data_IF_968490457879
#
_entry.id   IF_968490457879
#
_cell.length_a   1.000
_cell.length_b   1.000
_cell.length_c   1.000
_cell.angle_alpha   90.00
_cell.angle_beta   90.00
_cell.angle_gamma   90.00
#
_symmetry.space_group_name_H-M   'P 1'
#
loop_
_entity.id
_entity.type
_entity.pdbx_description
1 polymer ?
#
# COMPACT_ATOMS: atom_id res chain seq x y z
N UNK A 1 55.37 -31.08 4.83
CA UNK A 1 55.21 -31.34 3.30
C UNK A 1 54.67 -29.94 2.75
N UNK A 2 55.54 -29.74 1.78
CA UNK A 2 55.39 -28.56 1.24
C UNK A 2 54.05 -27.98 0.24
N UNK A 3 53.99 -27.02 0.20
CA UNK A 3 52.80 -26.57 -1.01
C UNK A 3 53.46 -24.94 -1.22
N UNK A 4 53.62 -24.75 -2.61
CA UNK A 4 54.04 -23.51 -3.25
C UNK A 4 52.60 -23.38 -4.15
N UNK A 5 52.23 -22.14 -4.06
CA UNK A 5 51.54 -21.74 -4.99
C UNK A 5 51.35 -19.61 -5.01
N UNK A 6 52.01 -19.53 -6.54
CA UNK A 6 52.36 -18.66 -7.01
C UNK A 6 51.01 -17.54 -6.66
N UNK A 7 51.94 -15.79 -6.60
CA UNK A 7 50.87 -14.70 -6.49
C UNK A 7 51.11 -13.84 -7.83
N UNK A 8 50.04 -13.61 -8.72
CA UNK A 8 50.12 -12.80 -10.03
C UNK A 8 49.15 -11.71 -9.93
N UNK A 9 49.66 -10.49 -9.50
CA UNK A 9 48.61 -9.42 -10.00
C UNK A 9 48.24 -9.06 -11.29
N UNK A 10 47.44 -8.50 -11.59
CA UNK A 10 46.43 -7.65 -13.04
C UNK A 10 45.82 -6.92 -12.38
N UNK A 11 46.66 -5.29 -13.06
CA UNK A 11 46.12 -4.09 -13.47
C UNK A 11 44.98 -4.03 -14.00
N UNK A 12 44.15 -2.88 -13.22
CA UNK A 12 42.64 -2.85 -14.48
C UNK A 12 42.99 -1.25 -15.12
N UNK A 13 43.13 -1.40 -16.51
CA UNK A 13 43.15 -0.43 -17.05
C UNK A 13 41.41 0.74 -17.40
N UNK A 14 41.40 1.79 -17.25
CA UNK A 14 39.84 2.49 -17.24
C UNK A 14 39.87 2.53 -19.25
N UNK A 15 38.49 2.06 -20.25
CA UNK A 15 38.35 2.39 -21.36
C UNK A 15 37.08 4.09 -21.46
N UNK A 16 37.78 5.05 -21.77
CA UNK A 16 37.39 6.28 -22.17
C UNK A 16 36.84 5.96 -23.56
N UNK A 17 35.38 6.32 -23.65
CA UNK A 17 34.47 6.34 -24.85
C UNK A 17 34.79 8.01 -25.44
N UNK A 18 35.11 7.60 -26.28
CA UNK A 18 35.26 9.25 -27.83
C UNK A 18 34.54 9.02 -28.41
N UNK A 19 33.44 10.30 -28.74
CA UNK A 19 32.68 11.31 -29.72
C UNK A 19 33.66 11.51 -31.24
N UNK A 20 33.01 10.90 -32.50
CA UNK A 20 32.76 12.00 -33.09
C UNK A 20 31.90 10.89 -34.53
N UNK A 21 31.69 11.54 -35.49
CA UNK A 21 31.13 12.82 -36.06
C UNK A 21 31.15 12.72 -37.36
N UNK A 22 29.84 12.65 -38.30
CA UNK A 22 29.88 12.64 -39.38
C UNK A 22 30.15 12.38 -41.02
N UNK A 23 29.64 12.02 -42.05
CA UNK A 23 30.00 12.28 -43.26
C UNK A 23 28.35 11.83 -44.40
N UNK A 24 27.42 12.50 -44.57
CA UNK A 24 26.83 12.86 -45.63
C UNK A 24 26.65 11.53 -46.67
N UNK A 25 25.48 12.07 -47.68
CA UNK A 25 24.28 11.92 -48.86
C UNK A 25 24.27 11.19 -49.70
N UNK A 26 22.62 11.11 -49.90
CA UNK A 26 22.11 10.68 -51.00
C UNK A 26 21.69 9.22 -51.73
N UNK A 27 20.61 9.43 -51.39
CA UNK A 27 19.95 8.15 -52.31
C UNK A 27 18.37 7.96 -52.19
N UNK A 28 16.84 8.50 -52.73
CA UNK A 28 16.14 7.82 -52.54
C UNK A 28 15.14 7.61 -54.19
N UNK A 29 14.09 7.24 -54.13
CA UNK A 29 13.25 6.22 -53.39
C UNK A 29 13.15 4.81 -55.05
N UNK A 30 13.20 3.54 -54.41
CA UNK A 30 11.43 3.12 -55.57
C UNK A 30 10.78 1.98 -54.22
N UNK A 31 9.84 1.84 -54.78
CA UNK A 31 8.36 0.88 -53.79
C UNK A 31 8.65 -0.41 -54.62
N UNK A 32 8.05 -0.96 -53.11
CA UNK A 32 7.24 -2.82 -53.30
C UNK A 32 6.22 -2.43 -52.12
N UNK A 33 5.12 -2.81 -52.60
CA UNK A 33 3.88 -2.65 -52.26
C UNK A 33 3.54 -3.82 -51.26
N UNK A 34 2.97 -3.87 -50.00
CA UNK A 34 2.67 -5.18 -49.35
C UNK A 34 1.63 -6.24 -49.71
N UNK A 35 1.51 -7.23 -49.27
CA UNK A 35 1.11 -8.38 -49.90
C UNK A 35 -0.22 -8.61 -48.57
N UNK A 36 -1.39 -8.66 -49.57
CA UNK A 36 -2.65 -8.69 -48.65
C UNK A 36 -2.57 -10.13 -48.29
N UNK A 37 -3.22 -10.88 -47.45
CA UNK A 37 -3.65 -11.77 -47.23
C UNK A 37 -4.94 -12.06 -46.63
N UNK A 38 -5.94 -12.53 -47.85
CA UNK A 38 -6.97 -13.42 -47.54
C UNK A 38 -7.24 -13.64 -46.39
N UNK A 39 -8.89 -13.88 -45.74
CA UNK A 39 -9.58 -14.10 -45.16
C UNK A 39 -9.88 -15.66 -45.60
N UNK A 40 -9.83 -16.91 -45.41
CA UNK A 40 -10.56 -18.38 -45.76
C UNK A 40 -10.99 -19.11 -44.71
N UNK A 41 -11.97 -19.15 -44.79
CA UNK A 41 -13.20 -19.88 -44.05
C UNK A 41 -13.01 -21.32 -44.31
N UNK A 42 -12.55 -22.61 -43.23
CA UNK A 42 -12.47 -23.82 -43.13
C UNK A 42 -13.95 -24.10 -41.88
N UNK A 43 -14.75 -24.81 -42.53
CA UNK A 43 -15.49 -25.44 -41.86
C UNK A 43 -15.00 -26.69 -41.17
N UNK A 44 -15.22 -27.17 -39.95
CA UNK A 44 -15.39 -28.17 -39.11
C UNK A 44 -16.79 -27.99 -38.13
N UNK A 45 -17.48 -29.23 -38.61
CA UNK A 45 -18.27 -29.90 -37.86
C UNK A 45 -18.09 -30.54 -36.45
N UNK A 46 -18.34 -30.22 -35.30
CA UNK A 46 -18.67 -31.37 -34.27
C UNK A 46 -19.87 -30.75 -33.24
N UNK A 47 -21.17 -31.31 -33.42
CA UNK A 47 -21.94 -31.71 -32.28
C UNK A 47 -22.10 -31.02 -31.15
N UNK A 48 -22.73 -30.38 -31.01
CA UNK A 48 -23.25 -30.18 -29.41
C UNK A 48 -24.98 -30.27 -29.95
N UNK A 49 -26.24 -30.37 -29.47
CA UNK A 49 -27.44 -30.73 -29.41
C UNK A 49 -28.14 -30.74 -28.15
N UNK A 50 -29.05 -29.79 -27.11
CA UNK A 50 -29.86 -30.44 -26.29
C UNK A 50 -29.41 -30.22 -24.92
N UNK A 51 -29.84 -28.55 -24.61
CA UNK A 51 -30.76 -28.43 -23.14
C UNK A 51 -31.16 -26.47 -23.64
N UNK A 52 -31.98 -27.08 -24.09
CA UNK A 52 -33.46 -25.07 -23.88
C UNK A 52 -34.54 -25.45 -23.10
N UNK A 53 -34.92 -24.90 -22.26
CA UNK A 53 -36.20 -24.29 -21.89
C UNK A 53 -37.13 -25.10 -21.14
N UNK A 54 -37.34 -25.37 -19.48
CA UNK A 54 -38.13 -25.52 -19.44
C UNK A 54 -38.50 -23.92 -18.65
N UNK A 55 -39.78 -22.97 -18.66
CA UNK A 55 -40.47 -22.96 -17.33
C UNK A 55 -41.60 -21.98 -17.96
N UNK A 56 -43.00 -22.38 -18.41
CA UNK A 56 -43.75 -21.52 -18.55
C UNK A 56 -45.20 -22.08 -17.68
N UNK A 57 -45.46 -20.96 -17.05
CA UNK A 57 -46.87 -20.58 -16.44
C UNK A 57 -48.37 -22.26 -16.85
N UNK A 58 -48.51 -21.72 -14.86
CA UNK A 58 -50.35 -21.91 -14.76
C UNK A 58 -51.24 -22.68 -15.09
N UNK A 59 -52.43 -23.10 -13.85
CA UNK A 59 -54.14 -22.43 -13.83
C UNK A 59 -54.33 -23.18 -12.77
N UNK A 60 -55.23 -22.61 -12.02
CA UNK A 60 -56.50 -22.70 -11.30
C UNK A 60 -57.13 -24.61 -10.59
N UNK A 61 -57.98 -24.25 -10.20
CA UNK A 61 -58.96 -23.44 -9.44
C UNK A 61 -59.54 -24.61 -8.24
N UNK A 62 -59.64 -23.79 -7.31
CA UNK A 62 -61.44 -24.32 -5.70
C UNK A 62 -62.53 -25.45 -6.17
N UNK A 63 -62.49 -26.64 -4.92
CA UNK A 63 -63.63 -26.25 -4.36
C UNK A 63 -64.23 -27.24 -3.06
N UNK A 64 -64.44 -26.56 -2.11
CA UNK A 64 -65.51 -26.86 -0.79
C UNK A 64 -65.32 -28.19 0.27
N UNK A 65 -65.28 -28.64 1.33
CA UNK A 65 -66.04 -28.94 2.38
C UNK A 65 -66.14 -29.26 3.56
N UNK A 66 -66.25 -28.99 4.87
CA UNK A 66 -66.65 -29.47 5.81
C UNK A 66 -66.12 -30.90 6.66
N UNK A 67 -65.75 -30.51 8.08
CA UNK A 67 -66.46 -30.15 9.61
C UNK A 67 -65.48 -30.77 10.85
N UNK A 68 -65.84 -29.61 12.30
CA UNK A 68 -65.67 -30.83 13.25
C UNK A 68 -64.32 -31.37 14.05
N UNK A 69 -63.71 -31.09 14.64
CA UNK A 69 -64.00 -30.53 16.28
C UNK A 69 -62.66 -30.32 17.04
N UNK A 70 -63.17 -29.51 18.01
CA UNK A 70 -61.93 -29.50 19.34
C UNK A 70 -60.35 -29.34 19.64
N UNK A 71 -60.38 -27.98 20.27
CA UNK A 71 -59.64 -28.06 21.62
C UNK A 71 -58.81 -26.60 21.95
N UNK A 72 -58.96 -25.84 22.88
CA UNK A 72 -58.65 -24.99 23.03
C UNK A 72 -57.35 -23.79 24.05
N UNK A 73 -57.24 -22.89 23.67
CA UNK A 73 -56.38 -21.89 24.78
C UNK A 73 -55.15 -21.88 24.38
N UNK A 74 -54.59 -21.05 23.48
CA UNK A 74 -52.85 -20.72 23.98
C UNK A 74 -52.73 -18.99 24.39
N UNK A 75 -52.50 -19.43 25.96
CA UNK A 75 -52.01 -18.26 26.35
C UNK A 75 -50.63 -17.11 25.98
N UNK A 76 -51.23 -16.25 26.01
CA UNK A 76 -50.34 -15.17 25.34
C UNK A 76 -49.41 -14.72 26.35
N UNK A 77 -47.97 -15.20 26.52
CA UNK A 77 -46.71 -15.09 27.00
C UNK A 77 -46.51 -13.57 26.42
N UNK A 78 -45.92 -12.37 27.62
CA UNK A 78 -45.66 -11.14 27.40
C UNK A 78 -43.94 -12.04 27.14
N UNK A 79 -43.59 -11.01 26.18
CA UNK A 79 -42.01 -11.33 25.77
C UNK A 79 -41.03 -11.06 27.21
N UNK A 80 -40.67 -11.86 28.26
CA UNK A 80 -39.42 -11.09 28.82
C UNK A 80 -38.51 -10.02 28.02
N UNK A 81 -38.68 -8.86 28.30
CA UNK A 81 -36.54 -7.96 28.26
C UNK A 81 -35.68 -8.48 28.88
N UNK A 82 -35.19 -9.85 28.00
CA UNK A 82 -33.89 -10.00 28.49
C UNK A 82 -32.98 -8.94 28.30
N UNK A 83 -32.63 -8.41 28.92
CA UNK A 83 -31.29 -7.12 29.28
C UNK A 83 -30.08 -7.77 28.02
N UNK A 84 -29.53 -7.05 27.29
CA UNK A 84 -28.58 -7.51 26.27
C UNK A 84 -27.53 -7.62 27.04
N UNK A 85 -26.73 -8.29 27.54
CA UNK A 85 -25.59 -8.36 28.47
C UNK A 85 -24.41 -8.01 27.63
N UNK A 86 -24.01 -6.78 28.09
CA UNK A 86 -22.38 -6.62 27.59
C UNK A 86 -21.88 -7.26 27.36
N UNK A 87 -21.52 -7.07 26.06
CA UNK A 87 -20.48 -8.20 25.54
C UNK A 87 -19.04 -8.40 26.22
N UNK A 88 -18.98 -9.33 26.89
CA UNK A 88 -17.23 -9.25 27.66
C UNK A 88 -16.25 -8.41 27.21
N UNK A 89 -15.51 -7.34 27.58
CA UNK A 89 -14.41 -6.43 27.49
C UNK A 89 -13.26 -7.38 26.58
N UNK A 90 -13.09 -7.87 25.63
CA UNK A 90 -11.81 -8.50 25.20
C UNK A 90 -10.52 -8.37 25.97
N UNK A 91 -10.14 -9.03 26.91
CA UNK A 91 -8.85 -8.46 27.53
C UNK A 91 -7.81 -8.22 26.22
N UNK A 92 -7.09 -7.07 26.41
CA UNK A 92 -6.27 -6.93 25.22
C UNK A 92 -4.93 -8.61 25.49
N UNK A 93 -4.70 -8.46 24.50
CA UNK A 93 -3.14 -9.37 24.37
C UNK A 93 -1.75 -8.57 24.42
N UNK A 94 -1.19 -9.11 25.60
CA UNK A 94 0.08 -8.62 25.73
C UNK A 94 1.22 -9.33 24.56
N UNK A 95 1.69 -7.95 23.84
CA UNK A 95 2.36 -8.16 22.58
C UNK A 95 3.84 -7.96 22.76
N UNK A 96 4.85 -8.77 22.39
CA UNK A 96 6.26 -7.94 22.70
C UNK A 96 6.74 -7.51 21.15
N UNK A 97 6.66 -6.26 20.91
CA UNK A 97 7.04 -5.50 19.62
C UNK A 97 8.80 -5.23 19.54
N UNK A 98 8.97 -6.18 18.65
CA UNK A 98 10.44 -5.95 18.11
C UNK A 98 10.24 -5.22 17.11
N UNK A 99 11.22 -4.35 16.55
CA UNK A 99 11.36 -3.34 15.60
C UNK A 99 12.91 -3.46 15.13
N UNK A 100 12.68 -2.78 13.56
CA UNK A 100 14.57 -2.51 12.91
C UNK A 100 14.76 -1.44 13.57
N UNK A 101 15.88 -0.49 13.38
CA UNK A 101 16.50 0.64 14.35
C UNK A 101 16.07 1.88 13.35
N UNK A 102 15.47 1.78 11.92
CA UNK A 102 15.27 2.63 11.65
C UNK A 102 13.64 3.11 11.89
N UNK A 103 13.02 2.22 12.65
CA UNK A 103 11.84 2.50 12.97
C UNK A 103 11.17 2.81 14.80
N UNK A 104 12.70 3.12 15.62
CA UNK A 104 12.66 3.07 16.99
C UNK A 104 11.86 4.23 17.38
N UNK A 105 11.51 5.06 16.71
CA UNK A 105 10.38 6.02 17.33
C UNK A 105 9.35 5.83 16.78
N UNK A 106 8.72 5.29 15.79
CA UNK A 106 7.56 4.59 15.62
C UNK A 106 6.99 3.44 16.55
N UNK A 107 7.93 2.95 16.72
CA UNK A 107 8.19 1.73 17.57
C UNK A 107 7.76 2.16 19.23
N UNK A 108 8.32 3.75 19.82
CA UNK A 108 8.41 3.85 21.08
C UNK A 108 6.99 4.54 21.24
N UNK A 109 6.09 5.55 19.88
CA UNK A 109 5.31 5.80 19.87
C UNK A 109 3.94 4.75 19.86
N UNK A 110 4.39 3.57 19.50
CA UNK A 110 3.10 2.41 19.20
C UNK A 110 2.79 2.02 20.67
N UNK A 111 4.05 2.05 20.87
CA UNK A 111 4.07 1.28 22.85
C UNK A 111 3.61 2.65 23.78
N UNK A 112 3.56 4.00 23.38
CA UNK A 112 2.79 4.60 24.05
C UNK A 112 1.20 4.97 24.31
N UNK A 113 0.65 4.04 23.18
CA UNK A 113 -0.83 4.03 22.48
C UNK A 113 -1.48 3.21 23.41
N UNK A 114 -0.51 1.91 24.10
CA UNK A 114 -1.10 0.94 24.85
C UNK A 114 -0.10 -0.03 25.99
N UNK A 115 -0.21 0.39 27.36
CA UNK A 115 0.48 -0.65 28.20
C UNK A 115 0.70 -2.06 27.75
N UNK A 116 0.12 -2.48 26.74
CA UNK A 116 -0.08 -4.12 26.27
C UNK A 116 1.01 -4.21 25.65
N UNK A 117 1.56 -3.70 24.86
CA UNK A 117 2.97 -3.45 24.08
C UNK A 117 4.29 -3.50 24.64
N UNK A 118 4.96 -4.36 24.92
CA UNK A 118 6.24 -4.25 25.62
C UNK A 118 7.48 -4.32 24.02
N UNK A 119 8.11 -3.12 23.90
CA UNK A 119 9.18 -3.08 23.51
C UNK A 119 10.26 -4.38 23.35
N UNK A 120 10.83 -4.72 22.29
CA UNK A 120 12.12 -5.59 22.37
C UNK A 120 13.25 -5.38 21.68
N UNK A 121 14.42 -5.71 21.81
CA UNK A 121 15.57 -5.55 21.54
C UNK A 121 16.49 -6.40 20.67
N UNK A 122 16.64 -6.00 19.01
CA UNK A 122 17.97 -6.91 18.65
C UNK A 122 19.05 -6.20 18.21
N UNK A 123 20.12 -7.18 18.59
CA UNK A 123 21.48 -6.92 18.39
C UNK A 123 22.01 -6.67 17.05
N UNK A 124 21.73 -5.62 16.44
CA UNK A 124 22.24 -5.37 15.06
C UNK A 124 23.34 -5.74 14.44
N UNK A 125 24.06 -6.64 14.31
CA UNK A 125 25.61 -6.65 14.14
C UNK A 125 26.25 -7.01 12.86
N UNK A 126 27.53 -6.78 12.57
CA UNK A 126 28.07 -7.16 11.56
C UNK A 126 29.30 -7.94 11.27
N UNK A 127 29.36 -9.09 10.79
CA UNK A 127 30.81 -9.17 10.62
C UNK A 127 31.68 -8.66 9.67
N UNK A 128 32.82 -8.90 9.55
CA UNK A 128 33.93 -7.68 9.02
C UNK A 128 33.83 -8.37 7.07
N UNK A 129 33.21 -9.14 6.81
CA UNK A 129 32.76 -9.12 5.41
C UNK A 129 31.83 -8.43 5.34
N UNK A 130 30.65 -8.11 5.68
CA UNK A 130 29.69 -7.21 5.87
C UNK A 130 28.73 -7.98 5.96
N UNK A 131 28.38 -8.97 5.79
CA UNK A 131 27.16 -9.89 6.13
C UNK A 131 26.79 -9.67 7.88
N UNK A 132 25.52 -9.88 8.10
CA UNK A 132 24.59 -9.61 9.19
C UNK A 132 25.10 -10.74 10.31
N UNK A 133 25.31 -10.11 11.55
CA UNK A 133 25.57 -11.07 12.78
C UNK A 133 24.52 -10.77 13.90
N UNK A 134 23.29 -11.15 13.61
CA UNK A 134 22.12 -10.34 14.21
C UNK A 134 21.97 -11.91 15.54
N UNK A 135 21.36 -10.97 16.44
CA UNK A 135 21.16 -11.60 18.30
C UNK A 135 19.42 -10.99 18.30
N UNK A 136 18.85 -11.92 18.65
CA UNK A 136 17.54 -11.22 18.97
C UNK A 136 18.02 -11.81 20.96
N UNK A 137 17.90 -10.77 21.42
CA UNK A 137 17.64 -10.47 23.32
C UNK A 137 16.91 -11.17 23.64
N UNK A 138 16.81 -12.04 25.09
CA UNK A 138 15.69 -12.32 25.31
C UNK A 138 14.85 -13.52 24.80
N UNK A 139 15.71 -14.17 23.74
CA UNK A 139 15.14 -14.95 22.46
C UNK A 139 13.82 -16.14 23.70
N UNK A 140 14.66 -16.52 25.05
CA UNK A 140 14.09 -18.01 26.00
C UNK A 140 12.42 -16.78 26.39
N UNK A 141 12.75 -15.82 26.94
CA UNK A 141 11.12 -15.12 27.46
C UNK A 141 10.09 -14.80 26.39
N UNK A 142 10.53 -15.04 25.41
CA UNK A 142 8.87 -14.55 24.12
C UNK A 142 8.61 -16.25 23.98
N UNK A 143 8.49 -16.96 24.51
CA UNK A 143 8.07 -18.51 24.13
C UNK A 143 6.75 -18.37 24.66
N UNK A 144 5.35 -18.69 23.83
CA UNK A 144 4.22 -19.01 24.22
C UNK A 144 4.08 -17.26 24.26
N UNK A 145 4.37 -15.83 23.83
CA UNK A 145 3.96 -15.18 23.78
C UNK A 145 3.87 -14.30 22.60
N UNK A 146 2.67 -13.53 22.43
CA UNK A 146 2.46 -12.36 21.01
C UNK A 146 3.55 -11.79 20.42
N UNK A 147 4.10 -12.08 19.46
CA UNK A 147 5.26 -11.43 19.20
C UNK A 147 5.03 -10.27 17.91
N UNK A 148 5.35 -9.94 17.92
CA UNK A 148 5.54 -8.64 16.35
C UNK A 148 6.85 -8.05 15.50
N UNK A 149 6.68 -7.53 14.59
CA UNK A 149 8.22 -6.88 14.18
C UNK A 149 7.63 -6.31 13.19
N UNK A 150 8.15 -4.78 14.02
CA UNK A 150 8.21 -3.22 12.95
C UNK A 150 9.19 -3.68 12.10
N UNK A 151 8.53 -3.46 10.71
CA UNK A 151 10.18 -3.47 9.70
C UNK A 151 9.99 -2.17 9.43
N UNK A 152 10.82 -1.85 8.67
CA UNK A 152 11.25 -1.14 7.34
C UNK A 152 12.04 -1.74 5.82
N UNK A 153 11.56 -1.40 4.92
CA UNK A 153 12.52 -2.29 3.95
C UNK A 153 12.97 -0.90 2.85
N UNK A 154 13.47 -0.40 3.47
CA UNK A 154 14.18 0.79 3.21
C UNK A 154 15.31 0.85 1.77
N UNK A 155 16.03 -0.60 2.04
CA UNK A 155 17.01 -1.12 0.98
C UNK A 155 17.19 -2.65 0.77
N UNK A 156 18.07 -2.69 -0.12
CA UNK A 156 18.19 -4.54 -0.34
C UNK A 156 18.63 -4.67 0.37
N UNK A 157 20.16 -4.65 1.25
CA UNK A 157 20.56 -5.12 2.16
C UNK A 157 19.80 -5.07 3.20
N UNK A 158 19.34 -3.90 3.86
CA UNK A 158 18.19 -3.68 4.88
C UNK A 158 17.15 -4.59 4.72
N UNK A 159 17.09 -4.91 3.75
CA UNK A 159 15.48 -6.52 3.75
C UNK A 159 16.21 -7.67 3.88
N UNK A 160 17.33 -7.83 3.34
CA UNK A 160 17.96 -9.14 3.86
C UNK A 160 18.09 -9.94 5.54
N UNK A 161 18.79 -8.88 6.32
CA UNK A 161 19.14 -8.50 7.80
C UNK A 161 17.52 -8.69 8.04
N UNK A 162 16.21 -8.21 8.10
CA UNK A 162 15.20 -7.94 8.47
C UNK A 162 14.19 -9.34 8.07
N UNK A 163 14.26 -9.76 6.86
CA UNK A 163 14.07 -11.08 6.56
C UNK A 163 14.67 -12.39 7.94
N UNK A 164 16.08 -12.09 8.12
CA UNK A 164 16.94 -13.07 8.62
C UNK A 164 16.08 -13.25 10.24
N UNK A 165 15.48 -12.12 11.16
CA UNK A 165 14.81 -11.69 12.16
C UNK A 165 13.54 -12.23 11.57
N UNK A 166 12.97 -11.93 11.48
CA UNK A 166 11.09 -11.90 10.81
C UNK A 166 11.02 -13.58 10.53
N UNK A 167 12.04 -14.42 9.64
CA UNK A 167 12.34 -15.84 9.79
C UNK A 167 12.53 -16.54 11.07
N UNK A 168 13.39 -16.03 11.95
CA UNK A 168 13.65 -16.58 13.11
C UNK A 168 12.74 -16.26 14.14
N UNK A 169 12.00 -14.84 14.17
CA UNK A 169 10.97 -15.01 15.42
C UNK A 169 10.04 -16.22 15.41
N UNK A 170 8.85 -16.85 14.99
CA UNK A 170 7.91 -17.68 14.44
C UNK A 170 8.53 -18.82 14.93
N UNK A 171 10.01 -19.36 14.92
CA UNK A 171 10.41 -20.82 15.34
C UNK A 171 10.93 -20.92 16.61
N UNK A 172 10.77 -19.77 17.55
CA UNK A 172 11.47 -19.44 18.96
C UNK A 172 9.86 -19.94 19.45
N UNK A 173 9.21 -20.60 19.15
CA UNK A 173 7.70 -21.53 19.75
C UNK A 173 6.91 -19.96 20.58
N UNK A 174 7.06 -19.13 19.80
CA UNK A 174 5.68 -18.07 19.71
C UNK A 174 4.06 -18.34 19.57
N UNK A 175 3.52 -17.45 20.49
CA UNK A 175 2.12 -18.20 20.15
C UNK A 175 1.57 -17.76 19.01
N UNK A 176 1.86 -16.15 18.41
CA UNK A 176 1.32 -15.68 17.58
C UNK A 176 2.54 -14.89 16.71
N UNK A 177 2.71 -14.69 15.53
CA UNK A 177 3.30 -13.39 14.74
C UNK A 177 2.74 -13.09 13.87
N UNK A 178 3.19 -11.23 13.82
CA UNK A 178 2.50 -10.41 13.27
C UNK A 178 3.71 -9.46 12.59
N UNK A 179 4.33 -9.67 11.49
CA UNK A 179 4.62 -8.58 10.76
C UNK A 179 4.18 -7.28 11.06
N UNK A 180 4.47 -6.06 11.33
CA UNK A 180 4.09 -4.95 10.81
C UNK A 180 5.21 -4.14 9.66
N UNK A 181 4.61 -4.07 8.21
CA UNK A 181 5.44 -3.92 7.19
C UNK A 181 4.78 -2.50 6.32
N UNK A 182 4.81 -1.31 7.58
CA UNK A 182 3.99 -0.11 7.09
C UNK A 182 3.78 0.35 5.46
N UNK A 183 4.91 0.36 4.46
CA UNK A 183 5.46 0.27 3.08
C UNK A 183 5.73 -0.92 3.12
N UNK A 184 5.23 -1.23 1.60
CA UNK A 184 5.37 -2.25 0.79
C UNK A 184 6.53 -1.95 -0.45
N UNK A 185 7.71 -1.70 -1.02
CA UNK A 185 8.37 -1.11 -1.21
C UNK A 185 8.37 -1.18 -2.82
N UNK A 186 8.28 -2.28 -3.18
CA UNK A 186 7.92 -2.94 -4.72
C UNK A 186 6.77 -3.05 -5.54
N UNK A 187 5.35 -2.23 -4.52
CA UNK A 187 4.02 -2.67 -4.69
C UNK A 187 4.13 -1.90 -5.88
N UNK A 188 4.59 -0.91 -6.00
CA UNK A 188 4.68 0.00 -7.83
C UNK A 188 5.32 -1.05 -8.90
N UNK A 189 5.42 -2.12 -8.94
CA UNK A 189 6.02 -2.56 -10.11
C UNK A 189 5.35 -4.15 -9.86
N UNK A 190 4.23 -4.35 -9.75
CA UNK A 190 3.38 -5.06 -9.85
C UNK A 190 2.86 -5.78 -10.90
N UNK A 191 3.14 -5.13 -12.43
CA UNK A 191 2.66 -5.58 -13.29
C UNK A 191 3.73 -5.80 -14.46
N UNK A 192 3.21 -6.79 -15.43
CA UNK A 192 4.56 -6.51 -16.86
C UNK A 192 3.86 -5.91 -17.59
N UNK A 193 4.36 -4.89 -18.14
CA UNK A 193 3.46 -4.51 -19.36
C UNK A 193 4.46 -5.22 -20.78
N UNK A 194 5.65 -5.49 -20.97
CA UNK A 194 5.85 -6.02 -21.81
C UNK A 194 6.57 -7.64 -22.05
N UNK A 195 6.86 -8.55 -22.42
CA UNK A 195 6.92 -9.93 -22.09
C UNK A 195 8.81 -9.83 -21.58
N UNK A 196 9.02 -10.44 -20.51
CA UNK A 196 10.51 -9.90 -20.00
C UNK A 196 10.53 -9.11 -18.62
N UNK A 197 9.13 -8.42 -18.74
CA UNK A 197 8.92 -7.40 -17.18
C UNK A 197 9.50 -8.33 -15.66
N UNK A 198 10.13 -8.17 -14.92
CA UNK A 198 10.07 -8.58 -13.83
C UNK A 198 9.19 -8.07 -13.06
N UNK A 199 7.93 -8.64 -12.60
CA UNK A 199 7.18 -7.91 -11.57
C UNK A 199 7.51 -8.10 -9.64
N UNK A 200 8.57 -7.63 -9.33
CA UNK A 200 9.15 -7.38 -8.15
C UNK A 200 8.12 -7.54 -6.92
N UNK A 201 7.13 -6.94 -7.01
CA UNK A 201 5.77 -7.16 -6.01
C UNK A 201 5.96 -8.12 -5.95
N UNK A 202 5.60 -9.10 -6.99
CA UNK A 202 5.48 -10.57 -6.65
C UNK A 202 6.47 -11.32 -5.74
N UNK A 203 7.90 -11.23 -6.66
CA UNK A 203 8.90 -12.11 -5.95
C UNK A 203 9.15 -11.46 -4.18
N UNK A 204 8.44 -10.28 -3.49
CA UNK A 204 8.58 -9.85 -2.02
C UNK A 204 7.74 -10.41 -1.43
N UNK A 205 6.30 -10.27 -2.34
CA UNK A 205 5.12 -10.93 -1.62
C UNK A 205 5.68 -13.01 -1.72
N UNK A 206 5.95 -13.35 -2.30
CA UNK A 206 6.28 -14.47 -2.28
C UNK A 206 7.24 -15.23 -1.00
N UNK A 207 8.70 -13.74 -1.16
CA UNK A 207 9.64 -14.20 0.00
C UNK A 207 8.89 -14.01 1.18
N UNK A 208 8.03 -13.22 1.52
CA UNK A 208 7.38 -12.83 2.55
C UNK A 208 6.17 -13.87 2.84
N UNK A 209 5.47 -14.47 1.78
CA UNK A 209 4.66 -15.80 2.05
C UNK A 209 5.44 -17.18 2.52
N UNK A 210 6.63 -16.96 2.51
CA UNK A 210 7.92 -18.34 2.68
C UNK A 210 7.79 -17.92 4.67
N UNK A 211 7.40 -16.62 5.25
CA UNK A 211 7.63 -16.68 6.65
C UNK A 211 7.46 -17.81 7.60
N UNK A 212 8.05 -18.74 8.30
CA UNK A 212 7.56 -19.59 8.89
C UNK A 212 6.38 -19.28 9.88
N UNK A 213 5.85 -20.26 10.26
CA UNK A 213 4.36 -20.82 10.94
C UNK A 213 4.45 -20.37 12.40
N UNK A 214 4.26 -19.94 12.55
CA UNK A 214 4.10 -19.61 14.53
C UNK A 214 3.28 -21.25 15.42
N UNK A 215 3.76 -21.20 16.53
CA UNK A 215 2.66 -22.28 16.95
C UNK A 215 1.11 -21.82 16.82
N UNK A 216 0.42 -20.63 17.14
CA UNK A 216 -0.40 -20.61 16.94
C UNK A 216 -1.81 -20.03 15.08
N UNK A 217 -0.42 -20.74 14.18
CA UNK A 217 -0.58 -20.63 12.98
C UNK A 217 0.14 -19.07 12.00
N UNK A 218 -0.72 -19.05 10.78
CA UNK A 218 0.09 -18.62 9.78
C UNK A 218 0.35 -17.49 10.41
N UNK A 219 1.37 -16.72 9.72
CA UNK A 219 2.20 -15.06 10.22
C UNK A 219 1.27 -14.29 9.56
N UNK A 220 0.26 -12.94 10.26
CA UNK A 220 -0.45 -11.49 10.19
C UNK A 220 0.97 -10.69 9.05
N UNK A 221 0.30 -10.53 8.24
CA UNK A 221 0.94 -8.93 7.82
C UNK A 221 0.24 -7.86 7.61
N UNK A 222 0.88 -7.32 8.50
CA UNK A 222 -0.15 -5.42 7.84
C UNK A 222 0.67 -4.83 7.37
N UNK A 223 0.01 -4.39 6.11
CA UNK A 223 0.82 -3.21 5.19
C UNK A 223 -0.44 -2.09 5.06
N UNK A 224 -0.18 -0.69 5.04
CA UNK A 224 -1.16 0.56 4.88
C UNK A 224 -0.60 0.78 3.45
N UNK A 225 -2.07 0.93 3.21
CA UNK A 225 -2.25 1.54 1.65
C UNK A 225 -1.49 1.26 0.40
N UNK A 226 -1.45 -0.45 0.72
CA UNK A 226 -0.80 -1.31 -0.65
C UNK A 226 -0.98 -0.79 -2.02
N UNK A 227 -0.36 -0.33 -3.24
CA UNK A 227 -0.11 0.49 -4.24
C UNK A 227 -1.52 -0.51 -5.10
N UNK A 228 -1.54 -1.58 -5.28
CA UNK A 228 -2.35 -2.45 -6.17
C UNK A 228 -3.37 -3.62 -5.28
N UNK A 229 -4.88 -3.36 -4.75
CA UNK A 229 -5.28 -3.92 -4.00
C UNK A 229 -5.23 -5.89 -4.30
N UNK A 230 -4.91 -5.51 -5.59
CA UNK A 230 -4.65 -7.11 -6.53
C UNK A 230 -3.31 -7.82 -5.83
N UNK A 231 -2.47 -7.22 -5.39
CA UNK A 231 -1.38 -7.47 -4.84
C UNK A 231 -1.75 -9.08 -3.44
N UNK A 232 -2.85 -8.52 -2.70
CA UNK A 232 -3.36 -9.85 -1.81
C UNK A 232 -3.35 -11.41 -2.82
N UNK A 233 -3.16 -11.41 -4.24
CA UNK A 233 -3.47 -12.58 -4.47
C UNK A 233 -1.62 -13.21 -4.63
N UNK A 234 -0.87 -12.09 -4.82
CA UNK A 234 0.58 -12.31 -4.61
C UNK A 234 1.13 -13.65 -3.38
N UNK A 235 0.58 -13.16 -2.26
CA UNK A 235 0.85 -13.86 -1.04
C UNK A 235 0.38 -15.47 -1.43
N UNK A 236 0.38 -16.10 -0.77
CA UNK A 236 0.16 -17.28 -0.27
C UNK A 236 -0.22 -18.05 1.05
N UNK A 237 -0.42 -19.27 1.09
CA UNK A 237 -1.56 -18.94 2.26
C UNK A 237 -0.65 -19.36 3.36
N UNK A 238 0.13 -19.29 3.28
CA UNK A 238 0.98 -19.05 5.19
C UNK A 238 1.28 -17.82 5.51
N UNK A 239 0.93 -17.09 4.99
CA UNK A 239 0.57 -15.36 6.12
C UNK A 239 -0.61 -14.87 5.32
N UNK A 240 -1.29 -14.11 6.11
CA UNK A 240 -2.11 -13.53 6.35
C UNK A 240 -2.23 -12.17 6.31
N UNK A 241 -2.16 -11.76 4.64
CA UNK A 241 -2.45 -10.27 4.24
C UNK A 241 -3.42 -9.48 4.98
N UNK A 242 -3.41 -8.81 6.07
CA UNK A 242 -4.04 -7.16 7.02
C UNK A 242 -3.79 -6.30 5.63
N UNK A 243 -4.40 -5.27 5.11
CA UNK A 243 -4.67 -4.15 4.82
C UNK A 243 -5.28 -2.87 5.36
N UNK A 244 -4.39 -2.45 5.68
CA UNK A 244 -5.05 -1.43 6.09
C UNK A 244 -4.49 -0.06 5.71
N UNK A 245 -5.52 1.20 6.08
CA UNK A 245 -5.07 2.99 5.52
C UNK A 245 -5.11 3.46 6.44
N UNK A 246 -3.86 4.56 6.20
CA UNK A 246 -3.78 5.95 6.47
C UNK A 246 -5.16 7.00 6.44
N UNK A 247 -6.05 6.65 5.69
CA UNK A 247 -6.91 7.52 5.39
C UNK A 247 -7.72 8.13 6.99
N UNK A 248 -7.93 7.08 7.43
CA UNK A 248 -8.79 7.67 8.83
C UNK A 248 -7.92 8.73 9.86
N UNK A 249 -6.42 8.97 9.38
CA UNK A 249 -6.18 10.04 9.68
C UNK A 249 -6.08 11.21 9.82
N UNK A 250 -5.87 11.03 7.89
CA UNK A 250 -6.19 12.35 7.10
C UNK A 250 -7.41 12.86 7.62
N UNK A 251 -8.87 11.95 7.37
CA UNK A 251 -10.19 12.74 7.90
C UNK A 251 -10.11 13.38 9.27
N UNK A 252 -9.53 12.56 10.47
CA UNK A 252 -9.09 13.37 11.49
C UNK A 252 -8.40 14.48 11.11
N UNK A 253 -7.43 14.87 10.84
CA UNK A 253 -6.80 16.07 10.39
C UNK A 253 -7.10 17.13 9.77
N UNK A 254 -8.55 16.76 8.67
CA UNK A 254 -9.31 17.82 7.86
C UNK A 254 -10.09 18.11 8.61
N UNK A 255 -10.89 17.49 9.27
CA UNK A 255 -11.69 17.90 10.04
C UNK A 255 -10.97 18.94 11.20
N UNK A 256 -10.10 19.03 11.84
CA UNK A 256 -9.42 19.51 12.46
C UNK A 256 -9.37 21.23 11.65
N UNK A 257 -9.10 21.49 10.38
CA UNK A 257 -8.91 22.61 9.85
C UNK A 257 -9.89 23.86 10.14
N UNK A 258 -9.31 25.07 10.29
CA UNK A 258 -10.96 25.95 10.67
C UNK A 258 -11.38 26.31 9.22
N UNK A 259 -11.25 25.50 7.77
CA UNK A 259 -12.23 25.47 7.00
C UNK A 259 -12.33 24.47 6.37
N UNK A 260 -12.51 23.41 7.24
CA UNK A 260 -12.87 21.89 6.93
C UNK A 260 -14.13 22.01 6.48
N UNK A 261 -15.20 22.73 5.93
CA UNK A 261 -16.68 22.97 5.83
C UNK A 261 -16.40 23.24 3.89
N UNK A 262 -14.93 23.77 3.67
CA UNK A 262 -14.54 24.73 2.22
C UNK A 262 -14.17 23.11 1.61
N UNK A 263 -13.38 22.20 2.29
CA UNK A 263 -12.27 21.51 1.47
C UNK A 263 -13.18 20.28 -0.04
N UNK A 264 -12.48 20.16 -0.44
CA UNK A 264 -12.57 19.66 -1.91
C UNK A 264 -11.21 18.41 -1.89
N UNK A 265 -12.09 17.23 -2.34
CA UNK A 265 -10.50 16.14 -2.52
C UNK A 265 -9.83 15.92 -4.18
N UNK A 266 -8.93 16.12 -4.15
CA UNK A 266 -8.38 15.98 -5.57
C UNK A 266 -7.90 14.16 -5.56
N UNK A 267 -7.79 13.66 -6.98
CA UNK A 267 -6.85 12.81 -6.97
C UNK A 267 -6.50 13.02 -8.28
N UNK A 268 -4.36 13.08 -8.12
CA UNK A 268 -4.23 13.23 -9.57
C UNK A 268 -4.17 12.61 -10.57
N UNK A 269 -4.76 11.39 -10.51
CA UNK A 269 -5.24 10.52 -11.77
C UNK A 269 -6.05 9.95 -11.15
N UNK A 270 -6.44 8.15 -12.08
CA UNK A 270 -7.57 7.44 -12.31
C UNK A 270 -7.30 6.60 -11.00
N UNK A 271 -6.21 6.09 -10.79
CA UNK A 271 -5.73 4.88 -9.76
C UNK A 271 -5.66 5.38 -8.35
N UNK A 272 -4.90 6.22 -8.24
CA UNK A 272 -5.77 7.08 -6.55
C UNK A 272 -7.07 6.99 -6.45
N UNK A 273 -8.13 7.93 -7.71
CA UNK A 273 -9.44 7.83 -7.40
C UNK A 273 -10.04 6.24 -6.83
N UNK A 274 -9.62 5.54 -7.87
CA UNK A 274 -10.24 4.29 -7.24
C UNK A 274 -9.76 3.41 -6.53
N UNK A 275 -8.55 4.32 -5.54
CA UNK A 275 -8.37 3.39 -4.63
C UNK A 275 -8.87 3.91 -3.07
N UNK A 276 -8.90 5.22 -3.51
CA UNK A 276 -10.00 6.22 -1.89
C UNK A 276 -11.12 6.40 -2.34
N UNK A 277 -11.75 6.97 -3.22
CA UNK A 277 -12.90 7.41 -3.41
C UNK A 277 -13.60 7.14 -2.62
N UNK A 278 -13.85 5.69 -2.62
CA UNK A 278 -15.19 5.48 -1.71
C UNK A 278 -14.77 5.91 -0.20
N UNK A 279 -13.70 5.98 0.31
CA UNK A 279 -13.76 5.93 1.54
C UNK A 279 -13.20 7.66 1.91
N UNK A 280 -13.68 8.84 0.97
CA UNK A 280 -13.65 10.21 0.74
C UNK A 280 -14.72 10.76 0.07
N UNK A 281 -15.88 9.54 0.06
CA UNK A 281 -17.29 9.96 -0.34
C UNK A 281 -18.15 11.09 0.00
N UNK A 282 -17.45 11.73 1.19
CA UNK A 282 -18.21 12.85 1.75
C UNK A 282 -17.78 14.46 1.51
N UNK A 283 -16.69 14.55 0.56
CA UNK A 283 -15.90 14.98 0.02
C UNK A 283 -16.38 15.52 -1.27
N UNK A 284 -16.70 17.02 -2.09
CA UNK A 284 -16.46 16.97 -3.47
C UNK A 284 -15.34 16.28 -4.15
N UNK A 285 -15.78 15.65 -4.77
CA UNK A 285 -14.69 15.13 -5.69
C UNK A 285 -13.96 15.95 -6.59
N UNK A 286 -12.36 16.26 -7.17
CA UNK A 286 -11.92 16.73 -8.54
C UNK A 286 -11.26 15.27 -8.59
N UNK A 287 -11.47 15.31 -9.90
CA UNK A 287 -10.47 14.04 -10.55
C UNK A 287 -9.59 14.92 -12.12
N UNK A 288 -8.51 14.65 -11.66
CA UNK A 288 -7.25 14.75 -12.75
C UNK A 288 -7.08 13.63 -13.39
N UNK A 289 -6.27 13.88 -14.83
CA UNK A 289 -6.23 12.54 -15.80
C UNK A 289 -4.49 13.09 -15.74
N UNK A 290 -3.65 12.05 -15.73
CA UNK A 290 -2.28 12.31 -16.47
C UNK A 290 -2.52 11.88 -17.70
N UNK A 291 -1.75 12.88 -19.13
CA UNK A 291 -2.06 12.65 -20.10
C UNK A 291 -0.31 12.55 -20.69
N UNK A 292 -0.38 11.49 -21.16
CA UNK A 292 0.56 11.40 -22.43
C UNK A 292 0.49 11.06 -23.64
N UNK A 293 1.53 12.86 -24.14
CA UNK A 293 1.67 13.09 -25.52
C UNK A 293 3.36 12.91 -25.91
N UNK A 294 3.36 12.15 -26.77
CA UNK A 294 4.79 11.55 -27.14
C UNK A 294 5.97 11.41 -25.66
N UNK A 295 6.48 11.73 -25.63
CA UNK A 295 7.45 11.99 -24.17
C UNK A 295 7.00 12.95 -23.34
N UNK A 296 5.96 13.78 -23.86
CA UNK A 296 5.52 14.98 -22.71
C UNK A 296 4.46 14.56 -21.94
N UNK A 297 4.71 14.53 -20.37
CA UNK A 297 3.77 14.07 -19.61
C UNK A 297 3.28 15.38 -18.46
N UNK A 298 1.94 15.44 -18.70
CA UNK A 298 0.94 16.39 -17.94
C UNK A 298 -0.53 16.62 -17.57
N UNK A 299 -0.56 17.08 -16.91
CA UNK A 299 -1.88 16.62 -15.82
C UNK A 299 -2.87 17.52 -16.50
N UNK A 300 -4.41 17.19 -16.39
CA UNK A 300 -5.18 17.86 -16.84
C UNK A 300 -6.37 17.56 -16.03
N UNK A 301 -7.20 18.77 -15.58
CA UNK A 301 -8.53 18.78 -14.88
C UNK A 301 -9.67 17.68 -15.96
N UNK A 302 -10.33 16.41 -15.30
CA UNK A 302 -11.51 16.02 -16.05
C UNK A 302 -12.61 15.94 -15.79
N UNK A 303 -12.47 16.40 -14.02
CA UNK A 303 -13.72 16.48 -13.06
C UNK A 303 -14.07 17.15 -11.83
N UNK A 304 -14.99 17.62 -11.80
CA UNK A 304 -15.19 18.63 -10.61
C UNK A 304 -14.64 20.08 -10.64
N UNK A 305 -15.07 20.73 -9.70
CA UNK A 305 -14.72 22.31 -9.72
C UNK A 305 -13.92 22.77 -8.82
N UNK A 306 -12.28 23.09 -8.64
CA UNK A 306 -11.62 23.61 -7.67
C UNK A 306 -11.64 24.97 -7.12
N UNK A 307 -12.71 25.54 -8.08
CA UNK A 307 -12.71 27.26 -7.38
C UNK A 307 -12.87 27.77 -6.53
N UNK A 308 -12.27 28.37 -5.75
CA UNK A 308 -12.62 29.09 -4.26
C UNK A 308 -12.23 28.37 -2.98
N UNK A 309 -12.02 26.89 -3.22
CA UNK A 309 -12.15 25.75 -2.44
C UNK A 309 -10.51 25.23 -2.19
N UNK A 310 -10.58 24.68 -0.89
CA UNK A 310 -9.84 24.50 0.09
C UNK A 310 -9.04 23.07 -0.82
N UNK A 311 -8.22 22.23 -1.56
CA UNK A 311 -8.21 21.47 -2.43
C UNK A 311 -7.33 20.61 -1.77
N UNK A 312 -7.19 19.43 -1.83
CA UNK A 312 -6.56 18.28 -1.19
C UNK A 312 -5.88 17.15 -1.76
N UNK A 313 -5.04 17.06 -2.43
CA UNK A 313 -4.29 15.99 -3.15
C UNK A 313 -4.21 15.03 -2.87
N UNK A 314 -4.98 13.46 -2.57
CA UNK A 314 -4.56 12.30 -2.24
C UNK A 314 -4.33 11.61 -3.24
N UNK A 315 -2.86 10.71 -3.04
CA UNK A 315 -2.39 9.58 -3.54
C UNK A 315 -1.85 8.55 -2.16
N UNK A 316 -1.29 7.71 -2.51
CA UNK A 316 -1.10 6.69 -2.08
C UNK A 316 0.70 6.85 -1.43
N UNK A 317 1.50 6.91 -2.38
CA UNK A 317 2.68 7.69 -2.37
C UNK A 317 2.88 8.54 -3.31
N UNK A 318 4.53 9.30 -3.19
CA UNK A 318 5.34 9.80 -3.49
C UNK A 318 6.83 9.62 -3.85
N UNK A 319 7.34 9.86 -5.36
CA UNK A 319 8.85 9.51 -5.11
C UNK A 319 9.42 10.87 -6.13
N UNK A 320 8.99 11.17 -7.57
CA UNK A 320 9.95 12.39 -7.72
C UNK A 320 8.80 13.88 -7.61
N UNK A 321 7.76 13.69 -7.18
CA UNK A 321 6.90 14.20 -6.79
C UNK A 321 6.40 15.06 -8.03
N UNK A 322 6.69 14.74 -9.24
CA UNK A 322 5.95 15.30 -10.69
C UNK A 322 4.39 15.50 -10.76
N UNK A 323 3.71 14.29 -10.47
CA UNK A 323 2.20 14.41 -10.62
C UNK A 323 1.47 15.25 -10.18
N UNK A 324 2.07 15.59 -8.11
CA UNK A 324 1.66 16.51 -7.49
C UNK A 324 1.69 17.80 -7.80
N UNK A 325 2.85 18.18 -8.35
CA UNK A 325 3.18 19.23 -8.58
C UNK A 325 2.46 19.87 -9.77
N UNK A 326 2.27 18.89 -10.59
CA UNK A 326 1.62 19.51 -12.33
C UNK A 326 -0.06 19.55 -11.55
N UNK A 327 -0.61 18.60 -11.14
CA UNK A 327 -2.07 18.58 -10.59
C UNK A 327 -1.74 19.93 -9.90
N UNK A 328 -0.99 20.26 -8.85
CA UNK A 328 -0.90 21.87 -7.91
C UNK A 328 -0.89 22.78 -9.19
N UNK A 329 -0.78 22.92 -9.81
CA UNK A 329 -0.73 23.79 -10.90
C UNK A 329 -2.03 24.16 -11.86
N UNK A 330 -2.26 22.72 -12.53
CA UNK A 330 -3.63 23.05 -13.04
C UNK A 330 -4.79 23.33 -11.94
N UNK A 331 -4.79 22.98 -10.25
CA UNK A 331 -5.58 22.96 -9.76
C UNK A 331 -5.69 24.72 -9.44
N UNK A 332 -4.47 25.39 -9.17
CA UNK A 332 -4.24 26.69 -8.69
C UNK A 332 -5.01 27.45 -10.36
N UNK A 333 -4.65 27.13 -11.73
CA UNK A 333 -5.14 27.66 -12.82
C UNK A 333 -6.64 27.61 -12.99
N UNK A 334 -7.25 26.55 -12.49
CA UNK A 334 -8.24 26.99 -12.09
C UNK A 334 -9.44 27.28 -11.24
N UNK A 335 -8.27 28.03 -10.66
CA UNK A 335 -8.98 29.02 -8.76
C UNK A 335 -9.13 28.66 -7.87
N UNK A 336 -8.33 27.44 -7.44
CA UNK A 336 -8.35 26.49 -5.99
C UNK A 336 -7.94 27.76 -4.87
N UNK A 337 -8.26 28.00 -4.45
CA UNK A 337 -7.89 29.05 -2.83
C UNK A 337 -6.93 28.81 -2.51
N UNK A 338 -6.63 27.26 -1.67
CA UNK A 338 -5.16 26.40 -0.74
C UNK A 338 -5.14 24.97 -1.54
N UNK A 339 -3.93 25.13 -1.61
CA UNK A 339 -3.74 23.65 -2.31
C UNK A 339 -3.28 23.11 -0.91
N UNK A 340 -3.29 21.64 -0.98
CA UNK A 340 -2.83 20.76 0.25
C UNK A 340 -2.30 19.41 -0.66
N UNK A 341 -1.37 18.76 -0.26
CA UNK A 341 -1.75 17.28 -0.24
C UNK A 341 -1.35 16.10 0.90
N UNK A 342 -1.94 14.75 0.88
CA UNK A 342 -1.59 13.75 1.70
C UNK A 342 -1.09 13.04 0.83
N UNK A 343 -0.17 11.66 1.52
CA UNK A 343 0.15 10.73 0.96
C UNK A 343 0.38 10.17 2.26
N UNK A 344 0.09 9.10 2.02
CA UNK A 344 -0.04 7.60 2.91
C UNK A 344 2.06 7.14 3.44
N UNK A 345 2.82 6.92 1.92
CA UNK A 345 4.28 6.96 2.17
C UNK A 345 4.80 8.03 0.86
N UNK A 346 5.41 8.97 2.07
CA UNK A 346 6.56 9.92 1.37
C UNK A 346 8.07 9.47 0.98
N UNK A 347 8.64 9.07 -0.14
CA UNK A 347 9.24 7.85 -0.35
C UNK A 347 10.58 8.99 -0.45
N UNK A 348 10.52 10.07 -1.41
CA UNK A 348 11.06 11.46 -1.80
C UNK A 348 12.91 10.97 -1.92
N UNK A 349 13.62 9.72 -2.70
CA UNK A 349 14.75 9.88 -3.43
C UNK A 349 15.18 10.64 -3.57
N UNK A 350 16.17 10.67 -3.13
CA UNK A 350 17.30 11.91 -3.55
C UNK A 350 16.84 13.60 -3.30
N UNK A 351 16.14 13.37 -2.10
CA UNK A 351 15.74 14.45 -1.07
C UNK A 351 14.45 15.66 -2.16
N UNK A 352 13.90 14.88 -2.88
CA UNK A 352 13.09 15.09 -3.94
C UNK A 352 11.70 15.82 -3.28
N UNK A 353 11.56 15.63 -1.96
CA UNK A 353 10.17 16.59 -1.30
C UNK A 353 10.73 18.02 -0.87
N UNK A 354 11.99 18.28 -1.34
CA UNK A 354 12.79 19.80 -1.28
C UNK A 354 11.70 20.41 -2.09
N UNK A 355 11.21 20.07 -3.51
CA UNK A 355 10.80 20.68 -4.57
C UNK A 355 9.07 20.85 -4.15
N UNK A 356 8.70 20.68 -2.96
CA UNK A 356 7.51 21.28 -2.61
C UNK A 356 7.59 22.25 -1.42
N UNK A 357 7.15 23.69 -1.87
CA UNK A 357 7.32 24.95 -1.33
C UNK A 357 6.06 24.72 0.01
N UNK A 358 6.06 25.65 0.82
CA UNK A 358 5.14 26.26 1.83
C UNK A 358 4.74 27.16 1.13
N UNK A 359 2.90 27.46 0.87
CA UNK A 359 1.85 28.89 0.87
C UNK A 359 2.03 29.27 1.85
N UNK A 360 2.28 30.62 1.17
CA UNK A 360 2.40 32.05 2.47
C UNK A 360 1.49 32.46 2.28
N UNK A 361 0.51 32.25 1.55
CA UNK A 361 -1.10 32.80 1.20
C UNK A 361 -1.00 33.40 0.39
N UNK A 362 0.06 33.83 -0.70
CA UNK A 362 0.50 34.95 -1.61
C UNK A 362 -0.52 34.22 -2.67
N UNK A 363 0.14 33.04 -3.18
CA UNK A 363 -0.36 32.11 -4.26
C UNK A 363 -0.49 30.50 -4.35
N UNK A 364 -1.42 29.80 -4.37
CA UNK A 364 -1.36 28.61 -4.42
C UNK A 364 -1.03 27.72 -5.51
N UNK A 365 0.05 28.18 -6.41
CA UNK A 365 0.89 27.77 -7.38
C UNK A 365 2.35 27.88 -7.36
N UNK A 366 2.29 28.41 -6.02
CA UNK A 366 4.28 28.57 -5.72
C UNK A 366 4.24 27.76 -4.55
N UNK A 367 3.51 26.98 -3.87
CA UNK A 367 3.83 26.20 -2.97
C UNK A 367 2.35 25.52 -2.35
N UNK A 368 2.47 24.65 -1.45
CA UNK A 368 1.21 23.93 -0.30
C UNK A 368 0.62 24.40 0.85
N UNK A 369 0.19 24.72 1.35
CA UNK A 369 -0.64 24.82 2.58
C UNK A 369 -0.21 24.05 3.56
N UNK A 370 -0.09 22.40 3.19
CA UNK A 370 -0.04 21.46 4.14
C UNK A 370 0.16 20.09 3.11
N UNK A 371 1.52 19.39 3.21
CA UNK A 371 1.72 18.48 2.92
C UNK A 371 1.47 17.27 4.09
N UNK A 372 0.63 16.26 4.05
CA UNK A 372 0.43 15.75 4.63
C UNK A 372 1.25 14.09 4.76
N UNK A 373 1.89 13.59 5.69
CA UNK A 373 2.64 12.05 5.48
C UNK A 373 2.90 11.32 6.36
N UNK A 374 2.33 10.06 6.56
CA UNK A 374 2.56 9.53 7.77
C UNK A 374 3.82 8.91 7.72
N UNK A 375 4.02 7.99 9.00
CA UNK A 375 6.12 7.65 9.45
C UNK A 375 5.90 6.61 8.80
N UNK A 376 5.34 5.84 7.54
CA UNK A 376 5.15 4.52 7.29
C UNK A 376 6.77 4.53 6.07
N UNK A 377 7.86 5.71 6.27
CA UNK A 377 8.64 6.02 5.78
C UNK A 377 9.89 6.45 6.57
N UNK A 378 10.45 6.24 7.59
CA UNK A 378 11.46 6.81 8.52
C UNK A 378 12.39 7.80 8.18
N UNK A 379 13.16 7.34 7.20
CA UNK A 379 14.05 8.25 6.63
C UNK A 379 13.86 9.60 5.98
N UNK A 380 12.37 9.76 5.43
CA UNK A 380 11.45 10.75 4.84
C UNK A 380 11.53 11.35 6.44
N UNK A 381 10.62 10.95 7.09
CA UNK A 381 10.03 11.66 8.15
C UNK A 381 11.41 12.20 9.54
N UNK A 382 12.59 11.73 9.38
CA UNK A 382 13.74 12.63 9.95
C UNK A 382 14.25 14.02 8.60
N UNK A 383 14.23 13.63 7.63
CA UNK A 383 14.39 14.75 7.03
C UNK A 383 13.20 15.91 7.46
N UNK A 384 11.81 16.08 6.80
CA UNK A 384 11.06 16.53 7.09
C UNK A 384 10.30 17.25 8.16
N UNK A 385 10.93 16.71 9.62
CA UNK A 385 9.99 16.83 10.78
C UNK A 385 10.12 18.35 10.96
N UNK A 386 9.81 19.17 11.09
CA UNK A 386 9.38 20.13 11.56
C UNK A 386 9.77 21.62 10.04
N UNK A 387 10.00 20.69 9.18
CA UNK A 387 9.98 21.62 8.07
C UNK A 387 8.29 22.26 7.12
N UNK A 388 8.35 23.00 7.06
CA UNK A 388 6.74 23.28 5.89
C UNK A 388 6.92 22.50 4.61
N UNK A 389 5.94 22.20 3.87
CA UNK A 389 4.87 22.16 4.43
C UNK A 389 4.17 21.11 5.51
N UNK A 390 5.65 20.16 5.55
CA UNK A 390 5.52 18.72 5.54
C UNK A 390 4.68 18.48 7.55
N UNK A 391 3.99 17.75 7.24
CA UNK A 391 3.23 17.21 8.59
C UNK A 391 3.08 16.29 8.79
N UNK A 392 2.86 14.99 9.73
CA UNK A 392 3.62 14.19 10.16
C UNK A 392 2.09 13.28 10.92
N UNK A 393 1.28 12.26 10.29
CA UNK A 393 0.19 12.15 10.98
C UNK A 393 0.62 10.74 11.43
N UNK A 394 1.08 10.24 12.37
CA UNK A 394 1.24 9.07 13.00
C UNK A 394 0.51 7.76 12.94
N UNK A 395 1.22 6.72 12.15
CA UNK A 395 0.24 5.56 12.36
C UNK A 395 0.12 4.47 13.48
N UNK A 396 1.42 5.34 14.29
CA UNK A 396 1.21 4.59 16.03
C UNK A 396 -0.01 3.87 16.40
N UNK A 397 -1.40 4.77 16.81
CA UNK A 397 -2.29 4.37 17.00
C UNK A 397 -3.13 3.34 16.36
N UNK A 398 -3.71 3.63 14.62
CA UNK A 398 -3.27 2.56 13.95
C UNK A 398 -2.57 0.76 13.80
N UNK A 399 -1.70 1.03 14.10
CA UNK A 399 -0.76 -0.45 14.39
C UNK A 399 -0.62 -0.61 15.72
N UNK A 400 -1.27 -0.21 16.86
CA UNK A 400 -1.40 -0.20 18.05
C UNK A 400 -2.85 -1.08 18.10
N UNK A 401 -3.89 -0.84 17.23
CA UNK A 401 -4.65 -1.08 17.41
C UNK A 401 -4.82 -2.82 16.44
N UNK A 402 -4.40 -3.02 15.46
CA UNK A 402 -4.00 -3.87 14.37
C UNK A 402 -3.28 -5.11 15.22
N UNK A 403 -2.73 -4.56 16.34
CA UNK A 403 -1.50 -5.40 17.17
C UNK A 403 -2.62 -6.57 18.05
N UNK A 404 -3.66 -5.80 18.10
CA UNK A 404 -4.73 -6.38 19.10
C UNK A 404 -6.14 -7.18 18.65
N UNK A 405 -5.90 -7.84 17.15
CA UNK A 405 -6.74 -8.79 16.36
C UNK A 405 -6.29 -10.45 16.86
#
# INVERSE_FOLDING_TARGET
MAAVSFCRSVNLIPTRIVSRGELNQHGSPTATRPLLFSRRNTLIRSELRDLDLYYGRNNEAIHASRSYSSSPSVVVASPAVTSLALSPKRSKKNVCLFFCEEMRNLAELIAMESDAIELRSIDWRNFEDGFPNLFISNAHGIRGQHVSFLASFSSPGVIFEQLSIIYALPRLFVSSFTVVLPFFPTGSYERMEEEGDVATAFTLARILSNIPISRGGPSSLVIFDIHALQERFYFGDNVLPFFESGMPLLKNRLQQLPDSDNISIAFPDDGSWKRFHKQLQHFPVIVCTKVREGDHRFVRLKEGDPKGRHVVIVDDFVQSGGTLIECQKVLAAHGAAKISAYVTHGIFPNKTWQRFKYDDGVSPDKGMRYFWITDSCPHTVNEVKGIPPFEVLSLAGSIADALQI
#
